data_IF_633881761133
#
_entry.id   IF_633881761133
#
_cell.length_a   1.000
_cell.length_b   1.000
_cell.length_c   1.000
_cell.angle_alpha   90.00
_cell.angle_beta   90.00
_cell.angle_gamma   90.00
#
_symmetry.space_group_name_H-M   'P 1'
#
loop_
_entity.id
_entity.type
_entity.pdbx_description
1 polymer ?
#
# COMPACT_ATOMS: atom_id res chain seq x y z
N UNK A 1 -10.16 -9.11 -12.03
CA UNK A 1 -8.83 -9.16 -11.61
C UNK A 1 -9.04 -9.81 -9.94
N UNK A 2 -8.60 -10.69 -9.56
CA UNK A 2 -8.78 -11.17 -8.55
C UNK A 2 -8.45 -10.82 -6.69
N UNK A 3 -9.41 -10.80 -5.84
CA UNK A 3 -9.69 -10.18 -4.33
C UNK A 3 -8.30 -11.04 -3.88
N UNK A 4 -7.83 -11.87 -4.51
CA UNK A 4 -6.50 -12.70 -3.52
C UNK A 4 -5.72 -11.55 -3.18
N UNK A 5 -4.94 -10.30 -3.53
CA UNK A 5 -4.51 -9.02 -3.88
C UNK A 5 -5.04 -8.12 -2.70
N UNK A 6 -5.85 -8.17 -1.82
CA UNK A 6 -6.72 -7.15 -1.33
C UNK A 6 -6.18 -7.26 0.38
N UNK A 7 -5.76 -6.04 0.93
CA UNK A 7 -5.55 -5.47 2.18
C UNK A 7 -6.88 -6.16 2.76
N UNK A 8 -7.96 -6.13 2.83
CA UNK A 8 -8.95 -6.34 3.67
C UNK A 8 -10.17 -7.01 2.29
N UNK A 9 -11.12 -7.65 2.34
CA UNK A 9 -12.40 -8.32 1.81
C UNK A 9 -13.18 -8.76 2.83
N UNK A 10 -14.49 -8.03 2.26
CA UNK A 10 -15.66 -8.58 2.61
C UNK A 10 -16.29 -9.21 2.04
N UNK A 11 -17.05 -10.68 2.43
CA UNK A 11 -17.27 -12.25 1.51
C UNK A 11 -19.26 -11.91 2.16
N UNK A 12 -19.75 -11.80 0.87
CA UNK A 12 -20.69 -12.26 1.27
C UNK A 12 -21.80 -10.87 1.90
N UNK A 13 -21.63 -9.51 1.93
CA UNK A 13 -22.37 -9.17 2.66
C UNK A 13 -23.73 -8.45 2.76
N UNK A 14 -24.62 -8.65 3.51
CA UNK A 14 -25.64 -8.17 3.70
C UNK A 14 -26.37 -6.67 3.10
N UNK A 15 -27.13 -7.13 2.19
CA UNK A 15 -27.57 -5.52 1.46
C UNK A 15 -28.57 -4.70 2.38
N UNK A 16 -28.40 -3.76 2.97
CA UNK A 16 -27.49 -2.67 2.07
C UNK A 16 -26.50 -2.64 2.88
N UNK A 17 -25.28 -3.00 2.90
CA UNK A 17 -24.10 -3.14 3.08
C UNK A 17 -23.40 -1.51 3.61
N UNK A 18 -22.72 -0.87 4.58
CA UNK A 18 -21.93 0.17 4.79
C UNK A 18 -20.97 -0.62 5.71
N UNK A 19 -19.77 -0.02 5.48
CA UNK A 19 -18.67 0.01 6.43
C UNK A 19 -17.51 0.84 5.60
N UNK A 20 -16.38 0.70 7.17
CA UNK A 20 -15.40 1.38 6.46
C UNK A 20 -14.13 1.46 5.69
N UNK A 21 -13.73 2.15 4.98
CA UNK A 21 -12.48 1.30 4.12
C UNK A 21 -10.95 1.62 5.06
N UNK A 22 -10.74 0.18 4.98
CA UNK A 22 -9.46 0.15 5.71
C UNK A 22 -8.32 1.09 5.20
N UNK A 23 -8.01 1.92 6.47
CA UNK A 23 -6.59 3.17 6.35
C UNK A 23 -7.26 3.97 5.39
N UNK A 24 -8.46 4.04 5.03
CA UNK A 24 -8.83 4.97 3.92
C UNK A 24 -8.14 5.11 2.19
N UNK A 25 -8.52 6.09 1.66
CA UNK A 25 -8.43 5.68 0.29
C UNK A 25 -7.32 6.57 0.26
N UNK A 26 -6.24 5.75 -0.52
CA UNK A 26 -4.98 6.59 -1.68
C UNK A 26 -5.03 6.54 -2.97
N UNK A 27 -4.31 7.39 -3.46
CA UNK A 27 -3.87 7.05 -4.97
C UNK A 27 -3.07 5.81 -5.45
N UNK A 28 -3.98 4.94 -6.34
CA UNK A 28 -3.55 3.92 -6.84
C UNK A 28 -4.18 2.82 -6.19
N UNK A 29 -5.29 3.11 -5.54
CA UNK A 29 -6.03 1.76 -4.64
C UNK A 29 -6.98 2.04 -5.62
N UNK A 30 -7.41 0.32 -5.76
CA UNK A 30 -8.31 -0.15 -5.89
C UNK A 30 -9.53 -0.80 -4.98
N UNK A 31 -10.86 -0.11 -5.17
CA UNK A 31 -11.61 -1.18 -4.75
C UNK A 31 -12.27 -1.96 -5.72
N UNK A 32 -12.60 -3.49 -5.56
CA UNK A 32 -12.79 -4.23 -6.08
C UNK A 32 -14.55 -4.75 -5.97
N UNK A 33 -15.48 -5.03 -6.66
CA UNK A 33 -16.65 -5.39 -6.00
C UNK A 33 -17.09 -6.16 -7.27
N UNK A 34 -17.84 -7.57 -6.73
CA UNK A 34 -17.83 -8.99 -7.53
C UNK A 34 -19.57 -9.22 -6.99
N UNK A 35 -19.93 -9.23 -7.99
CA UNK A 35 -21.06 -9.75 -8.17
C UNK A 35 -22.49 -10.05 -8.65
N UNK A 36 -23.57 -10.41 -8.55
CA UNK A 36 -24.58 -10.35 -9.63
C UNK A 36 -25.84 -9.78 -9.73
N UNK A 37 -26.59 -9.36 -10.81
CA UNK A 37 -27.38 -8.42 -10.82
C UNK A 37 -29.05 -9.41 -11.08
N UNK A 38 -30.00 -9.24 -9.97
CA UNK A 38 -31.20 -10.03 -10.08
C UNK A 38 -31.79 -9.71 -11.36
N UNK A 39 -32.74 -10.77 -11.91
CA UNK A 39 -33.61 -10.30 -12.76
C UNK A 39 -34.24 -9.32 -12.88
N UNK A 40 -35.05 -9.01 -11.77
CA UNK A 40 -36.42 -8.35 -11.39
C UNK A 40 -35.02 -6.78 -11.02
N UNK A 41 -34.07 -6.03 -11.18
CA UNK A 41 -33.61 -5.55 -10.95
C UNK A 41 -33.17 -4.43 -11.90
N UNK A 42 -33.87 -3.00 -11.50
CA UNK A 42 -33.81 -1.63 -12.12
C UNK A 42 -32.57 -1.08 -11.93
N UNK A 43 -32.19 -1.12 -10.30
CA UNK A 43 -30.88 -0.11 -10.03
C UNK A 43 -30.37 -0.84 -8.63
N UNK A 44 -28.99 -0.44 -8.53
CA UNK A 44 -27.94 -0.42 -7.42
C UNK A 44 -27.06 0.67 -7.11
N UNK A 45 -26.62 1.16 -5.97
CA UNK A 45 -25.63 1.95 -6.02
C UNK A 45 -24.88 1.88 -5.34
N UNK A 46 -23.77 2.47 -5.32
CA UNK A 46 -22.21 2.46 -4.55
C UNK A 46 -22.31 3.25 -4.40
N UNK A 47 -21.64 4.10 -2.84
CA UNK A 47 -21.36 4.94 -2.47
C UNK A 47 -20.24 5.13 -1.58
N UNK A 48 -19.11 6.21 -1.80
CA UNK A 48 -17.82 6.41 -1.32
C UNK A 48 -18.32 7.99 -0.33
N UNK A 49 -18.17 7.36 0.76
CA UNK A 49 -18.59 9.07 1.54
C UNK A 49 -17.50 9.23 2.96
N UNK A 50 -17.79 10.65 3.21
CA UNK A 50 -17.31 11.04 4.84
C UNK A 50 -17.84 10.57 6.12
N UNK A 51 -17.72 9.82 5.86
CA UNK A 51 -18.47 9.04 7.48
C UNK A 51 -19.80 8.05 6.62
N UNK A 52 -20.56 7.67 8.06
CA UNK A 52 -21.74 6.93 7.48
C UNK A 52 -22.75 7.73 8.65
N UNK A 53 -22.90 8.91 9.15
CA UNK A 53 -24.24 9.93 9.53
C UNK A 53 -25.29 9.36 8.70
N UNK A 54 -25.96 9.62 9.27
CA UNK A 54 -27.56 9.89 8.17
C UNK A 54 -28.81 11.09 8.56
N UNK A 55 -28.12 11.83 9.70
CA UNK A 55 -28.36 12.95 10.16
C UNK A 55 -27.55 13.94 11.12
N UNK A 56 -26.84 14.82 10.23
CA UNK A 56 -27.03 14.99 8.89
C UNK A 56 -26.56 14.03 7.95
N UNK A 57 -26.77 13.96 6.67
CA UNK A 57 -26.61 12.86 5.75
C UNK A 57 -24.89 13.73 5.45
N UNK A 58 -23.91 12.38 6.15
CA UNK A 58 -22.54 11.94 5.16
C UNK A 58 -22.56 12.52 3.96
N UNK A 59 -21.19 13.20 3.84
CA UNK A 59 -21.03 14.19 2.20
C UNK A 59 -20.84 12.83 1.42
N UNK A 60 -21.13 12.66 0.18
CA UNK A 60 -20.76 11.42 -0.59
C UNK A 60 -19.56 12.02 -1.82
N UNK A 61 -18.77 11.61 -1.91
CA UNK A 61 -17.29 11.57 -2.40
C UNK A 61 -17.90 11.41 -4.23
N UNK A 62 -18.59 10.06 -4.33
CA UNK A 62 -18.59 9.34 -5.11
C UNK A 62 -19.79 8.83 -4.87
N UNK A 63 -20.77 8.83 -5.89
CA UNK A 63 -22.89 8.14 -5.86
C UNK A 63 -22.60 7.95 -7.73
N UNK A 64 -22.12 5.97 -7.72
CA UNK A 64 -22.29 5.44 -8.52
C UNK A 64 -23.71 4.76 -8.41
N UNK A 65 -24.68 4.82 -9.19
CA UNK A 65 -25.80 4.05 -9.66
C UNK A 65 -26.12 3.86 -11.02
N UNK A 66 -25.74 3.12 -11.34
CA UNK A 66 -25.75 1.92 -12.94
C UNK A 66 -27.23 1.73 -13.01
N UNK A 67 -27.88 2.41 -14.48
CA UNK A 67 -29.05 2.26 -14.82
C UNK A 67 -29.36 0.35 -15.43
N UNK A 68 -30.03 -0.40 -14.71
CA UNK A 68 -29.72 -1.53 -15.59
C UNK A 68 -31.04 -1.91 -16.85
N UNK A 69 -30.39 -1.80 -17.85
CA UNK A 69 -31.55 -2.16 -18.69
C UNK A 69 -31.75 -3.88 -19.29
N UNK A 70 -33.03 -4.28 -18.89
CA UNK A 70 -33.26 -5.56 -18.87
C UNK A 70 -31.87 -6.76 -19.29
N UNK A 71 -31.24 -7.01 -17.38
CA UNK A 71 -30.17 -7.77 -16.94
C UNK A 71 -30.19 -8.86 -17.69
N UNK A 72 -29.31 -9.50 -18.36
CA UNK A 72 -29.36 -11.11 -18.02
C UNK A 72 -29.60 -12.00 -17.27
N UNK A 73 -30.56 -12.96 -16.87
CA UNK A 73 -30.59 -13.86 -15.70
C UNK A 73 -29.37 -13.80 -15.05
N UNK A 74 -29.79 -13.00 -13.69
CA UNK A 74 -28.26 -12.92 -12.86
C UNK A 74 -27.08 -12.80 -13.62
N UNK A 75 -27.05 -12.01 -14.39
CA UNK A 75 -25.77 -11.42 -15.03
C UNK A 75 -24.33 -11.52 -13.53
N UNK A 76 -23.53 -11.90 -13.88
CA UNK A 76 -22.35 -11.32 -12.92
C UNK A 76 -21.61 -9.72 -12.92
N UNK A 77 -21.16 -9.39 -12.41
CA UNK A 77 -20.13 -8.35 -12.85
C UNK A 77 -18.98 -8.03 -11.52
N UNK A 78 -18.34 -7.67 -12.29
CA UNK A 78 -17.03 -6.84 -11.51
C UNK A 78 -16.77 -5.82 -11.78
N UNK A 79 -16.86 -4.84 -10.72
CA UNK A 79 -17.12 -3.18 -11.06
C UNK A 79 -15.21 -2.70 -10.08
N UNK A 80 -14.57 -1.97 -11.09
CA UNK A 80 -13.38 -1.56 -10.46
C UNK A 80 -13.17 -0.52 -9.96
N UNK A 81 -13.33 0.29 -9.23
CA UNK A 81 -13.10 2.14 -8.68
C UNK A 81 -11.55 1.81 -8.61
N UNK A 82 -10.90 2.88 -9.21
CA UNK A 82 -9.59 2.84 -9.04
C UNK A 82 -9.30 4.52 -9.24
N UNK A 83 -8.59 4.97 -7.70
CA UNK A 83 -8.22 5.84 -7.09
C UNK A 83 -7.20 6.56 -7.64
N UNK A 84 -7.37 7.86 -8.39
CA UNK A 84 -5.98 8.61 -8.61
C UNK A 84 -6.40 9.48 -7.90
N UNK A 85 -4.92 10.67 -7.91
CA UNK A 85 -4.51 11.36 -7.49
C UNK A 85 -5.74 12.46 -7.40
N UNK A 86 -6.33 12.79 -8.96
CA UNK A 86 -7.24 14.16 -9.04
C UNK A 86 -8.91 13.57 -9.15
N UNK A 87 -9.20 12.43 -9.37
CA UNK A 87 -10.44 11.59 -10.09
C UNK A 87 -10.47 9.70 -9.36
N UNK A 88 -11.70 9.90 -9.57
CA UNK A 88 -12.02 7.92 -9.64
C UNK A 88 -12.00 7.48 -10.66
N UNK A 89 -11.95 6.49 -11.26
CA UNK A 89 -12.02 5.62 -12.42
C UNK A 89 -12.40 4.41 -12.28
N UNK A 90 -13.60 4.41 -13.11
CA UNK A 90 -14.91 2.97 -12.65
C UNK A 90 -14.64 2.40 -14.25
N UNK A 91 -14.76 1.23 -13.93
CA UNK A 91 -14.59 0.16 -15.03
C UNK A 91 -15.61 -0.75 -14.55
N UNK A 92 -15.90 -1.76 -15.35
CA UNK A 92 -17.20 -2.46 -15.32
C UNK A 92 -16.94 -3.72 -16.51
N UNK A 93 -16.37 -5.18 -15.88
CA UNK A 93 -16.16 -6.43 -16.71
C UNK A 93 -14.87 -5.74 -17.69
N UNK A 94 -14.12 -4.74 -17.26
CA UNK A 94 -12.74 -5.06 -18.03
C UNK A 94 -13.08 -3.91 -19.18
N UNK A 95 -14.37 -3.47 -18.76
CA UNK A 95 -14.14 -1.87 -19.87
C UNK A 95 -14.74 -0.90 -19.12
N UNK A 96 -14.02 0.34 -19.64
CA UNK A 96 -13.99 1.85 -18.73
C UNK A 96 -15.11 2.51 -19.25
N UNK A 97 -15.43 2.85 -17.73
CA UNK A 97 -17.02 3.55 -17.37
C UNK A 97 -16.94 5.24 -17.74
N UNK A 98 -15.89 5.73 -16.83
CA UNK A 98 -16.05 6.87 -16.16
C UNK A 98 -14.99 7.40 -15.27
N UNK A 99 -14.71 8.49 -16.38
CA UNK A 99 -14.12 9.14 -14.74
C UNK A 99 -15.00 10.30 -14.20
N UNK A 100 -14.37 10.54 -12.60
CA UNK A 100 -15.10 11.36 -12.05
C UNK A 100 -14.45 12.48 -10.81
N UNK A 101 -13.97 13.30 -11.14
CA UNK A 101 -13.46 14.11 -10.65
C UNK A 101 -13.57 14.72 -8.99
N UNK A 102 -12.14 14.35 -8.34
CA UNK A 102 -12.44 14.64 -6.82
C UNK A 102 -13.57 16.23 -6.37
N UNK A 103 -14.49 15.61 -5.50
CA UNK A 103 -15.07 17.11 -5.17
C UNK A 103 -14.75 17.71 -3.87
N UNK A 104 -14.48 16.14 -3.01
CA UNK A 104 -14.04 16.51 -1.60
C UNK A 104 -12.82 15.82 -1.31
N UNK A 105 -12.27 16.72 -0.64
CA UNK A 105 -10.84 15.96 -0.18
C UNK A 105 -10.50 14.28 0.16
N UNK A 106 -9.16 13.73 -0.82
CA UNK A 106 -9.83 12.11 -0.80
C UNK A 106 -9.68 11.44 0.75
N UNK A 107 -8.42 12.01 1.54
CA UNK A 107 -8.52 11.82 2.69
C UNK A 107 -9.81 11.82 3.83
N UNK A 108 -11.01 12.41 3.40
CA UNK A 108 -11.95 13.01 4.00
C UNK A 108 -12.97 11.63 4.03
N UNK A 109 -12.54 10.87 2.47
CA UNK A 109 -13.29 9.44 2.69
C UNK A 109 -13.15 7.95 3.34
N UNK A 110 -14.01 8.00 3.91
CA UNK A 110 -13.84 6.67 4.92
C UNK A 110 -14.67 5.53 5.08
N UNK A 111 -15.60 5.57 4.04
CA UNK A 111 -17.00 4.91 4.29
C UNK A 111 -17.30 4.68 3.47
N UNK A 112 -17.77 3.34 2.36
CA UNK A 112 -18.04 2.52 1.73
C UNK A 112 -19.11 1.95 1.93
N UNK A 113 -20.03 1.90 1.28
CA UNK A 113 -21.67 1.38 0.93
C UNK A 113 -22.27 0.81 -0.50
N UNK A 114 -23.24 0.30 -0.47
CA UNK A 114 -23.81 -0.45 -1.39
C UNK A 114 -25.11 -0.70 -0.57
N UNK A 115 -25.72 -0.37 -1.77
CA UNK A 115 -27.48 -0.57 -1.72
C UNK A 115 -28.38 -1.13 -3.32
N UNK A 116 -29.62 -1.47 -2.97
CA UNK A 116 -30.50 -1.72 -4.33
C UNK A 116 -30.35 -2.83 -4.27
N UNK A 117 -30.83 -3.55 -5.58
CA UNK A 117 -31.26 -4.89 -6.19
C UNK A 117 -30.00 -5.59 -6.54
N UNK A 118 -28.96 -5.44 -5.61
CA UNK A 118 -27.94 -6.60 -6.01
C UNK A 118 -27.44 -7.33 -4.78
N UNK A 119 -26.55 -8.22 -5.03
CA UNK A 119 -26.44 -9.78 -4.63
C UNK A 119 -24.32 -9.67 -5.09
N UNK A 120 -23.77 -8.98 -3.31
CA UNK A 120 -22.38 -8.58 -3.61
C UNK A 120 -22.06 -9.75 -2.81
N UNK A 121 -21.18 -10.82 -3.51
CA UNK A 121 -20.72 -11.81 -3.44
C UNK A 121 -18.90 -11.43 -2.78
N UNK A 122 -18.44 -10.31 -3.08
CA UNK A 122 -16.84 -9.82 -2.58
C UNK A 122 -16.62 -8.37 -2.84
N UNK A 123 -15.97 -7.62 -1.94
CA UNK A 123 -15.35 -6.55 -1.84
C UNK A 123 -14.07 -6.48 -1.16
N UNK A 124 -13.44 -6.07 -2.32
CA UNK A 124 -11.64 -6.47 -2.02
C UNK A 124 -10.99 -4.68 -2.15
N UNK A 125 -10.72 -4.35 -0.98
CA UNK A 125 -9.49 -2.95 -1.66
C UNK A 125 -8.08 -3.42 -1.70
N UNK A 126 -7.32 -3.07 -2.86
CA UNK A 126 -6.35 -3.87 -3.25
C UNK A 126 -5.43 -2.41 -3.25
N UNK A 127 -4.25 -2.31 -1.96
CA UNK A 127 -3.36 -1.20 -2.12
C UNK A 127 -2.58 -1.14 -3.60
N UNK A 128 -2.17 -0.22 -3.80
CA UNK A 128 -0.79 0.83 -4.81
C UNK A 128 -0.08 -0.09 -4.33
N UNK A 129 0.63 -0.57 -3.46
CA UNK A 129 1.42 -0.88 -3.17
C UNK A 129 1.51 -2.45 -2.03
N UNK A 130 2.61 -3.27 -2.06
CA UNK A 130 2.15 -4.31 -1.41
C UNK A 130 2.86 -4.11 0.37
N UNK A 131 3.07 -3.30 -0.05
CA UNK A 131 3.53 -2.15 1.62
C UNK A 131 2.47 -1.17 2.48
N UNK A 132 1.83 -1.68 3.34
CA UNK A 132 1.05 -0.36 3.64
C UNK A 132 1.03 -0.31 5.44
N UNK A 133 1.01 1.43 5.04
CA UNK A 133 1.38 2.17 6.99
C UNK A 133 0.31 1.60 7.79
N UNK A 134 1.17 1.07 9.24
CA UNK A 134 0.18 1.15 10.26
C UNK A 134 -0.68 2.11 10.73
N UNK A 135 0.14 3.28 10.62
CA UNK A 135 -0.09 4.64 10.99
C UNK A 135 -1.42 5.33 9.83
N UNK A 136 -1.49 4.80 8.88
CA UNK A 136 -2.36 5.26 7.71
C UNK A 136 -1.19 6.70 6.98
N UNK A 137 0.25 6.86 7.46
CA UNK A 137 0.64 7.86 7.02
C UNK A 137 1.90 7.80 6.86
N UNK A 138 3.15 8.48 6.38
CA UNK A 138 4.63 8.66 6.39
C UNK A 138 4.96 9.07 7.55
N UNK A 139 4.99 9.39 8.64
CA UNK A 139 5.57 10.12 9.83
C UNK A 139 6.38 9.29 10.37
N UNK A 140 7.06 9.52 10.84
CA UNK A 140 8.09 8.67 11.72
C UNK A 140 8.39 8.83 13.17
N UNK A 141 8.44 7.19 13.65
CA UNK A 141 9.34 6.21 13.06
C UNK A 141 7.67 5.37 12.43
N UNK A 142 8.28 5.46 11.18
CA UNK A 142 7.49 4.75 10.10
C UNK A 142 7.33 3.46 10.06
N UNK A 143 6.08 2.65 10.48
CA UNK A 143 6.14 0.77 10.25
C UNK A 143 4.77 1.11 8.83
N UNK A 144 5.44 -0.37 8.29
CA UNK A 144 4.97 -0.52 6.90
C UNK A 144 4.82 -2.03 7.49
N UNK A 145 3.57 -2.66 7.34
CA UNK A 145 3.16 -4.13 6.72
C UNK A 145 3.39 -4.49 5.61
N UNK A 146 4.06 -5.97 5.01
CA UNK A 146 4.60 -6.10 4.32
C UNK A 146 3.25 -7.43 3.65
N UNK A 147 2.62 -7.19 2.60
CA UNK A 147 1.80 -8.29 2.31
C UNK A 147 2.23 -9.98 1.93
N UNK A 148 2.19 -10.81 2.68
CA UNK A 148 2.38 -12.03 2.77
C UNK A 148 4.07 -12.07 2.54
N UNK A 149 4.43 -11.55 2.86
CA UNK A 149 6.33 -10.99 3.30
C UNK A 149 6.88 -10.75 1.95
N UNK A 150 7.89 -10.70 1.64
CA UNK A 150 9.01 -10.70 0.62
C UNK A 150 9.40 -12.00 -0.25
N UNK A 151 9.11 -11.51 -1.40
CA UNK A 151 9.08 -12.97 -2.41
C UNK A 151 10.64 -12.32 -3.23
N UNK A 152 11.43 -13.18 -3.74
CA UNK A 152 12.23 -12.99 -5.11
C UNK A 152 11.61 -12.21 -6.76
N UNK A 153 12.36 -11.33 -6.74
CA UNK A 153 11.63 -10.31 -7.95
C UNK A 153 10.88 -9.12 -7.30
N UNK A 154 10.81 -8.79 -5.99
CA UNK A 154 10.15 -7.83 -5.77
C UNK A 154 11.07 -6.71 -5.13
N UNK A 155 10.82 -5.78 -5.12
CA UNK A 155 11.43 -4.45 -4.90
C UNK A 155 10.64 -3.36 -4.26
N UNK A 156 11.33 -3.29 -3.09
CA UNK A 156 11.36 -1.85 -2.27
C UNK A 156 11.48 -0.43 -2.93
N UNK A 157 10.60 0.39 -2.75
CA UNK A 157 10.93 2.13 -3.21
C UNK A 157 10.86 2.96 -2.10
N UNK A 158 11.86 3.46 -1.55
CA UNK A 158 12.06 4.73 -0.41
C UNK A 158 12.18 6.03 -0.62
N UNK A 159 11.35 6.77 -0.96
CA UNK A 159 11.67 8.14 -1.74
C UNK A 159 11.71 9.04 -0.20
N UNK A 160 12.61 10.09 -0.32
CA UNK A 160 12.16 11.42 1.15
C UNK A 160 13.47 12.28 0.64
N UNK A 161 13.48 12.84 1.79
CA UNK A 161 14.49 13.84 2.05
C UNK A 161 15.23 13.66 3.46
N UNK A 162 16.84 14.00 3.28
CA UNK A 162 17.48 13.72 4.52
C UNK A 162 17.02 15.44 4.98
N UNK A 163 17.02 15.02 6.46
CA UNK A 163 16.86 16.74 7.36
C UNK A 163 18.21 16.92 6.75
N UNK A 164 18.32 18.51 7.41
CA UNK A 164 19.22 19.60 7.25
C UNK A 164 20.12 19.55 7.90
N UNK A 165 20.33 18.55 9.78
CA UNK A 165 21.17 18.45 10.37
C UNK A 165 21.01 16.76 10.79
N UNK A 166 21.34 15.89 9.74
CA UNK A 166 21.78 14.60 10.40
C UNK A 166 22.50 14.02 10.94
N UNK A 167 22.11 13.21 11.99
CA UNK A 167 23.00 12.10 12.29
C UNK A 167 23.10 10.87 11.64
N UNK A 168 22.09 10.23 11.31
CA UNK A 168 21.68 9.06 11.08
C UNK A 168 20.49 8.93 10.62
N UNK A 169 20.03 7.68 9.75
CA UNK A 169 18.56 7.28 9.91
C UNK A 169 19.18 5.46 9.48
N UNK A 170 17.56 4.87 10.06
CA UNK A 170 17.67 3.85 9.46
C UNK A 170 16.75 3.21 9.34
N UNK A 171 16.53 1.67 8.18
CA UNK A 171 16.17 1.26 7.34
C UNK A 171 16.35 -0.18 7.70
N UNK A 172 14.84 -0.60 8.22
CA UNK A 172 15.18 -2.12 8.52
C UNK A 172 13.88 -2.75 7.98
N UNK A 173 14.19 -4.19 7.36
CA UNK A 173 13.31 -5.24 7.03
C UNK A 173 13.47 -5.92 8.12
N UNK A 174 12.23 -6.30 8.58
CA UNK A 174 12.08 -7.22 9.71
C UNK A 174 10.83 -8.66 9.63
N UNK A 175 10.83 -9.55 10.55
CA UNK A 175 10.01 -10.57 10.79
C UNK A 175 9.14 -10.08 11.94
N UNK A 176 7.87 -9.32 11.93
CA UNK A 176 6.70 -9.51 13.08
C UNK A 176 6.78 -10.70 14.13
N UNK A 177 7.10 -12.02 13.36
CA UNK A 177 6.88 -12.56 14.65
C UNK A 177 7.94 -12.95 15.34
N UNK A 178 9.15 -12.36 15.30
CA UNK A 178 10.52 -13.13 15.72
C UNK A 178 10.96 -11.92 16.00
N UNK A 179 11.09 -10.61 16.25
CA UNK A 179 11.75 -9.14 15.96
C UNK A 179 12.95 -9.32 15.38
N UNK A 180 13.62 -10.45 14.82
CA UNK A 180 14.45 -10.36 14.07
C UNK A 180 14.76 -9.36 12.81
N UNK A 181 15.85 -8.68 12.82
CA UNK A 181 16.04 -7.88 11.45
C UNK A 181 16.90 -8.70 10.61
N UNK A 182 16.50 -9.16 9.29
CA UNK A 182 16.85 -9.36 8.24
C UNK A 182 17.81 -8.64 7.13
N UNK A 183 17.09 -7.50 7.39
CA UNK A 183 18.21 -6.49 6.39
C UNK A 183 18.25 -5.35 7.38
N UNK A 184 19.45 -4.88 8.47
CA UNK A 184 19.57 -3.23 8.94
C UNK A 184 20.16 -2.47 8.11
N UNK A 185 19.61 -1.34 7.27
CA UNK A 185 20.19 -0.44 6.74
C UNK A 185 20.91 1.07 7.86
N UNK A 186 22.01 1.26 7.90
CA UNK A 186 21.96 2.61 8.74
C UNK A 186 23.48 3.56 8.21
N UNK A 187 22.72 4.51 7.19
CA UNK A 187 23.89 5.34 6.49
C UNK A 187 24.12 6.66 7.91
N UNK A 188 25.62 6.73 8.14
CA UNK A 188 25.64 7.96 9.37
C UNK A 188 26.58 8.62 8.70
N UNK A 189 25.98 10.05 8.66
CA UNK A 189 26.41 10.95 7.88
C UNK A 189 27.81 11.75 7.89
N UNK A 190 28.22 11.50 9.27
CA UNK A 190 28.87 12.85 9.64
C UNK A 190 30.29 11.65 9.25
N UNK A 191 30.26 10.19 9.47
CA UNK A 191 31.56 9.78 8.96
C UNK A 191 31.73 9.25 7.51
N UNK A 192 30.18 9.23 6.61
CA UNK A 192 30.32 8.53 5.35
C UNK A 192 30.04 7.06 5.26
N UNK A 193 29.49 6.40 6.95
CA UNK A 193 29.53 4.88 6.64
C UNK A 193 28.52 4.48 6.57
N UNK A 194 28.26 3.61 5.54
CA UNK A 194 26.34 2.72 5.43
C UNK A 194 26.63 1.71 6.25
N UNK A 195 26.45 1.50 7.14
CA UNK A 195 26.24 0.15 7.59
C UNK A 195 25.62 -0.81 7.21
N UNK A 196 25.71 -2.32 7.14
CA UNK A 196 25.28 -2.71 7.24
C UNK A 196 24.99 -3.99 7.77
N UNK A 197 23.37 -4.60 8.29
CA UNK A 197 23.87 -5.78 9.27
C UNK A 197 22.67 -6.95 9.20
N UNK A 198 22.60 -7.87 10.20
CA UNK A 198 21.15 -8.30 10.57
C UNK A 198 21.02 -8.76 12.12
N UNK A 199 20.35 -8.14 12.56
CA UNK A 199 19.91 -8.61 14.09
C UNK A 199 18.95 -9.75 14.71
N UNK A 200 19.76 -11.14 14.83
CA UNK A 200 19.05 -12.64 14.32
C UNK A 200 19.43 -13.19 16.03
N UNK A 201 18.72 -13.59 16.32
CA UNK A 201 18.68 -14.13 17.83
C UNK A 201 19.19 -13.83 18.69
N UNK A 202 18.96 -12.37 18.84
CA UNK A 202 18.76 -10.95 20.04
C UNK A 202 20.27 -10.48 19.90
N UNK A 203 21.09 -10.78 18.94
CA UNK A 203 22.60 -10.55 18.43
C UNK A 203 22.58 -9.96 17.07
N UNK A 204 23.28 -8.35 17.18
CA UNK A 204 24.09 -8.17 15.62
C UNK A 204 24.88 -9.20 14.90
N UNK A 205 25.09 -9.37 14.36
CA UNK A 205 26.10 -9.91 13.31
C UNK A 205 27.36 -9.38 12.97
N UNK A 206 27.93 -9.59 12.07
CA UNK A 206 29.30 -9.31 11.18
C UNK A 206 28.77 -8.01 10.90
N UNK A 207 29.03 -6.68 10.83
CA UNK A 207 28.48 -5.85 9.82
C UNK A 207 29.56 -5.96 8.44
N UNK A 208 28.64 -5.07 7.69
CA UNK A 208 29.14 -4.73 5.98
C UNK A 208 29.60 -3.19 5.98
N UNK A 209 30.36 -2.72 5.65
CA UNK A 209 30.56 -1.46 5.69
C UNK A 209 30.93 -0.90 4.15
N UNK A 210 31.82 -1.49 3.00
CA UNK A 210 32.37 -1.18 2.49
C UNK A 210 31.94 -0.69 1.00
N UNK A 211 31.72 0.49 0.45
CA UNK A 211 30.74 1.23 -0.37
C UNK A 211 31.86 1.97 -1.71
N UNK A 212 31.07 1.88 -2.92
CA UNK A 212 31.92 3.18 -3.79
C UNK A 212 32.27 4.30 -3.21
N UNK A 213 31.00 4.46 -2.88
CA UNK A 213 30.70 6.05 -2.64
C UNK A 213 29.50 6.61 -1.34
N UNK A 214 29.62 7.41 -0.70
CA UNK A 214 28.53 7.34 0.13
C UNK A 214 27.72 8.67 -0.45
N UNK A 215 26.80 8.01 -0.79
CA UNK A 215 24.74 8.33 -1.29
C UNK A 215 24.56 9.16 -1.06
N UNK A 216 24.36 9.95 -0.12
CA UNK A 216 23.51 10.90 1.12
C UNK A 216 24.20 12.35 0.94
N UNK A 217 23.46 13.26 1.12
CA UNK A 217 23.61 14.70 1.29
C UNK A 217 22.23 15.43 2.63
N UNK A 218 22.80 16.55 3.30
CA UNK A 218 22.22 17.01 4.17
C UNK A 218 20.82 17.56 3.83
N UNK A 219 20.19 17.80 3.68
CA UNK A 219 18.54 18.64 2.92
C UNK A 219 18.23 18.28 1.69
N UNK A 220 19.22 16.90 1.30
CA UNK A 220 18.82 16.57 0.04
C UNK A 220 17.94 15.59 -0.52
N UNK A 221 17.22 15.62 -1.82
CA UNK A 221 16.13 13.87 -2.01
C UNK A 221 17.18 12.94 -1.90
N UNK A 222 16.59 11.50 -1.89
CA UNK A 222 16.87 10.14 -2.18
C UNK A 222 15.99 9.39 -2.80
N UNK A 223 16.03 8.18 -3.23
CA UNK A 223 15.31 7.21 -3.20
C UNK A 223 16.43 5.92 -3.38
N UNK A 224 16.49 5.71 -2.37
CA UNK A 224 16.65 3.85 -2.06
C UNK A 224 15.63 2.91 -3.13
N UNK A 225 16.12 2.26 -3.52
CA UNK A 225 15.70 0.84 -4.23
C UNK A 225 16.17 -0.28 -3.50
N UNK A 226 15.43 -1.39 -3.12
CA UNK A 226 15.75 -2.26 -2.57
C UNK A 226 15.31 -3.26 -2.79
N UNK A 227 16.12 -4.39 -3.99
CA UNK A 227 15.90 -5.06 -4.93
C UNK A 227 16.07 -6.79 -4.50
N UNK A 228 14.90 -7.62 -3.83
CA UNK A 228 14.79 -8.80 -3.61
C UNK A 228 14.87 -9.82 -4.66
N UNK A 229 16.63 -10.21 -4.47
CA UNK A 229 16.88 -11.73 -4.62
C UNK A 229 16.52 -12.92 -4.42
N UNK A 230 16.62 -14.39 -5.05
CA UNK A 230 16.58 -15.02 -4.32
C UNK A 230 18.00 -16.02 -3.71
N UNK A 231 18.85 -15.16 -3.18
CA UNK A 231 20.33 -14.99 -2.44
C UNK A 231 20.39 -13.79 -1.92
N UNK A 232 20.60 -12.55 -2.22
CA UNK A 232 20.95 -11.24 -1.72
C UNK A 232 19.37 -10.33 -1.79
N UNK A 233 19.85 -9.24 -1.55
CA UNK A 233 19.41 -8.18 -1.81
C UNK A 233 20.33 -7.33 -2.57
N UNK A 234 20.03 -6.31 -3.65
CA UNK A 234 20.72 -5.22 -4.10
C UNK A 234 20.02 -4.18 -4.07
N UNK A 235 21.15 -3.19 -3.39
CA UNK A 235 20.91 -2.04 -2.88
C UNK A 235 21.11 -0.57 -3.92
N UNK A 236 19.90 -0.25 -4.44
CA UNK A 236 20.48 1.09 -5.44
C UNK A 236 20.33 2.94 -4.22
N UNK A 237 20.68 3.87 -4.93
CA UNK A 237 20.37 5.35 -4.54
C UNK A 237 20.36 5.62 -5.53
N UNK A 238 19.35 6.90 -6.12
CA UNK A 238 19.16 7.62 -7.12
C UNK A 238 19.77 6.77 -8.51
N UNK A 239 19.29 5.62 -8.58
CA UNK A 239 19.06 4.96 -9.69
C UNK A 239 20.87 4.15 -10.04
N UNK A 240 21.80 4.80 -8.81
CA UNK A 240 22.99 4.06 -8.81
C UNK A 240 23.01 2.46 -7.98
N UNK A 241 23.63 2.06 -8.31
CA UNK A 241 23.56 0.80 -7.88
C UNK A 241 24.73 1.05 -6.78
N UNK A 242 24.81 0.50 -5.45
CA UNK A 242 25.47 0.57 -4.50
C UNK A 242 26.42 -0.58 -3.79
N UNK A 243 25.79 -1.45 -3.64
CA UNK A 243 26.07 -2.61 -2.90
C UNK A 243 24.97 -3.76 -2.75
N UNK A 244 25.50 -4.84 -3.02
CA UNK A 244 24.77 -6.32 -2.37
C UNK A 244 24.77 -6.79 -1.30
N UNK A 245 23.63 -7.60 -0.47
CA UNK A 245 23.85 -8.19 0.82
C UNK A 245 23.51 -9.34 0.79
N UNK A 246 24.00 -10.34 1.04
CA UNK A 246 22.99 -11.73 0.81
C UNK A 246 22.68 -11.89 2.22
N UNK A 247 21.24 -12.93 1.91
CA UNK A 247 20.17 -12.98 2.75
C UNK A 247 20.93 -13.63 4.17
N UNK A 248 20.62 -13.62 5.26
CA UNK A 248 21.25 -13.62 6.32
C UNK A 248 20.07 -14.67 6.48
N UNK A 249 18.59 -14.44 6.54
CA UNK A 249 17.14 -15.12 6.62
C UNK A 249 16.91 -15.83 5.36
N UNK A 250 16.76 -16.74 5.10
CA UNK A 250 16.03 -17.56 3.92
C UNK A 250 14.53 -17.76 3.73
N UNK A 251 13.66 -17.47 4.91
CA UNK A 251 12.55 -17.83 5.03
C UNK A 251 12.32 -16.34 4.21
N UNK A 252 11.92 -16.01 2.62
CA UNK A 252 11.59 -14.55 2.89
C UNK A 252 10.45 -13.88 3.15
N UNK A 253 9.51 -14.83 3.67
CA UNK A 253 8.23 -14.60 3.35
C UNK A 253 8.01 -14.50 5.05
N UNK A 254 8.71 -14.77 6.13
CA UNK A 254 8.84 -13.73 6.91
C UNK A 254 9.60 -12.47 7.21
N UNK A 255 9.79 -12.02 6.30
CA UNK A 255 9.91 -10.46 6.13
C UNK A 255 8.86 -9.55 5.82
N UNK A 256 8.14 -9.30 6.60
CA UNK A 256 6.96 -9.28 6.46
C UNK A 256 6.69 -7.86 7.45
N UNK A 257 7.64 -7.27 7.52
CA UNK A 257 7.32 -5.19 8.13
C UNK A 257 8.69 -4.87 7.79
N UNK A 258 8.81 -3.50 7.12
CA UNK A 258 9.33 -2.38 7.16
C UNK A 258 9.46 -0.97 8.32
N UNK A 259 10.68 -0.72 8.61
CA UNK A 259 11.10 0.00 9.62
C UNK A 259 11.66 1.09 8.93
N UNK A 260 11.29 2.74 9.45
CA UNK A 260 11.81 3.40 8.66
C UNK A 260 12.26 4.96 10.17
N UNK A 261 13.28 5.52 10.71
CA UNK A 261 13.39 6.11 12.04
C UNK A 261 14.52 6.82 11.59
N UNK A 262 14.85 7.77 12.24
CA UNK A 262 15.88 8.97 12.31
C UNK A 262 15.70 10.30 11.50
N UNK A 263 16.93 10.94 10.78
CA UNK A 263 16.88 12.00 10.15
C UNK A 263 16.66 12.58 9.24
N UNK A 264 15.22 12.13 9.00
CA UNK A 264 14.72 12.16 6.95
C UNK A 264 13.14 12.61 7.55
N UNK A 265 12.39 12.95 6.05
CA UNK A 265 11.34 12.85 5.80
C UNK A 265 10.81 12.16 4.31
N UNK A 266 9.93 11.31 4.95
CA UNK A 266 9.64 10.55 3.86
C UNK A 266 8.36 10.76 2.91
N UNK A 267 8.32 11.11 1.84
CA UNK A 267 7.65 11.04 0.84
C UNK A 267 7.14 10.49 -0.05
N UNK A 268 7.31 9.11 -0.18
CA UNK A 268 6.83 7.87 -0.70
C UNK A 268 7.23 6.73 -0.12
N UNK A 269 6.93 5.21 -0.15
CA UNK A 269 7.11 4.02 0.28
C UNK A 269 6.07 3.19 -0.70
N UNK A 270 6.63 2.35 -0.95
CA UNK A 270 5.89 1.14 -2.23
C UNK A 270 7.00 -0.17 -2.10
N UNK A 271 6.04 -1.23 -2.74
CA UNK A 271 6.72 -2.40 -2.59
C UNK A 271 5.74 -2.71 -4.14
N UNK A 272 7.12 -3.36 -5.16
CA UNK A 272 6.26 -4.09 -6.21
C UNK A 272 6.99 -5.34 -6.52
#
# INVERSE_FOLDING_TARGET
MSVANAKHTVLNPVIPYTGPIPGGLHPGEIIIIQGTVPPEADRFQVDLSSGCSTKPRSDVALHFSPLLHRPALCAPFETIILVHKDAFKVAVNGTHLLEYKHKIPLNRVDTFSISGNVRVHAIGYIPNSAIFSESGDLSLPYKGSILKGLSPGQHITIKGQVSMYPHSFTVNLRSSRTENIALHLNPHMKSGAFIRNSYLSESWGQEERELPYFPFLSGEYFEILILCQPHQFKLAVNGSHLFEFRHRVQDLGSIDQLEIMGDLQLDDVKLW
#
